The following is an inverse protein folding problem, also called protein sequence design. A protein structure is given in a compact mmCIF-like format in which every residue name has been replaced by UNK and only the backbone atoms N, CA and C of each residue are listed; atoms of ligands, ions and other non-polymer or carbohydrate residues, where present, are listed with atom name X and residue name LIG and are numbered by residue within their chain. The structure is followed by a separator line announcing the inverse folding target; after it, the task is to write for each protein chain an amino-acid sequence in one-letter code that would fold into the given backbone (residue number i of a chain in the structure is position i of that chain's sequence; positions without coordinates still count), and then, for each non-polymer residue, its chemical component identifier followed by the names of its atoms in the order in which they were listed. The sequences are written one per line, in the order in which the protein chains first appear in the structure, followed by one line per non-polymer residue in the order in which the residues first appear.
data_IF_150962007245
#
_entry.id   IF_150962007245
#
_cell.length_a   1.000
_cell.length_b   1.000
_cell.length_c   1.000
_cell.angle_alpha   90.00
_cell.angle_beta   90.00
_cell.angle_gamma   90.00
#
_symmetry.space_group_name_H-M   'P 1'
#
loop_
_entity.id
_entity.type
_entity.pdbx_description
1 polymer ?
#
# COMPACT_ATOMS: atom_id res chain seq x y z
N UNK A 1 -10.84 -26.82 -8.68
CA UNK A 1 -10.15 -26.04 -8.92
C UNK A 1 -11.76 -24.79 -9.56
N UNK A 2 -11.76 -23.85 -8.47
CA UNK A 2 -13.11 -22.73 -8.96
C UNK A 2 -12.51 -21.18 -8.55
N UNK A 3 -12.35 -20.65 -9.39
CA UNK A 3 -11.75 -18.90 -8.84
C UNK A 3 -12.92 -18.20 -8.90
N UNK A 4 -12.82 -17.91 -7.23
CA UNK A 4 -14.21 -17.33 -6.99
C UNK A 4 -13.53 -15.46 -7.26
N UNK A 5 -13.82 -14.72 -7.72
CA UNK A 5 -13.77 -13.14 -8.08
C UNK A 5 -14.25 -12.81 -7.21
N UNK A 6 -13.64 -11.88 -5.69
CA UNK A 6 -15.06 -11.17 -5.29
C UNK A 6 -14.48 -9.75 -5.44
N UNK A 7 -15.62 -9.26 -5.91
CA UNK A 7 -16.22 -8.14 -6.04
C UNK A 7 -16.29 -7.18 -4.67
N UNK A 8 -15.19 -6.55 -4.56
CA UNK A 8 -15.62 -5.14 -3.16
C UNK A 8 -16.04 -4.05 -3.68
N UNK A 9 -17.37 -3.50 -3.58
CA UNK A 9 -18.12 -2.32 -3.59
C UNK A 9 -18.08 -1.70 -2.37
N UNK A 10 -16.85 -0.25 -2.01
CA UNK A 10 -16.55 0.16 -1.24
C UNK A 10 -17.81 1.92 -1.44
N UNK A 11 -19.05 2.22 -0.67
CA UNK A 11 -19.62 2.89 -0.62
C UNK A 11 -18.59 4.13 0.16
N UNK A 12 -18.73 5.34 -1.12
CA UNK A 12 -18.38 6.57 -0.22
C UNK A 12 -20.16 7.78 -0.06
N UNK A 13 -19.87 8.15 1.17
CA UNK A 13 -20.50 9.40 1.58
C UNK A 13 -20.22 9.96 0.49
N UNK A 14 -21.08 10.80 -0.18
CA UNK A 14 -21.36 12.15 -0.81
C UNK A 14 -21.86 13.43 0.25
N UNK A 15 -20.85 14.05 0.23
CA UNK A 15 -21.00 15.55 1.07
C UNK A 15 -21.72 16.49 0.23
N UNK A 16 -22.72 17.01 1.17
CA UNK A 16 -24.13 18.33 1.02
C UNK A 16 -23.43 19.13 0.96
N UNK A 17 -23.82 19.89 -0.39
CA UNK A 17 -23.09 21.28 -0.74
C UNK A 17 -24.43 22.18 -0.57
N UNK A 18 -24.25 23.46 0.51
CA UNK A 18 -25.08 24.37 0.57
C UNK A 18 -25.31 24.95 -0.36
N UNK A 19 -26.28 25.80 -1.22
CA UNK A 19 -26.57 27.24 -2.24
C UNK A 19 -27.38 27.83 -1.84
N UNK A 20 -26.91 28.68 -0.79
CA UNK A 20 -27.39 29.86 -0.69
C UNK A 20 -26.48 31.11 -0.70
N UNK A 21 -26.54 31.77 -2.19
CA UNK A 21 -26.15 32.56 -2.72
C UNK A 21 -26.92 33.41 -4.50
N UNK A 22 -27.82 33.72 -4.28
CA UNK A 22 -28.09 34.92 -5.61
C UNK A 22 -29.22 35.58 -5.38
N UNK A 23 -29.41 36.76 -5.30
CA UNK A 23 -30.45 37.88 -5.15
C UNK A 23 -30.92 38.15 -6.25
N UNK A 24 -32.49 38.61 -6.36
CA UNK A 24 -32.76 39.18 -7.60
C UNK A 24 -32.24 39.67 -9.09
N UNK A 25 -33.84 39.72 -9.69
CA UNK A 25 -35.31 40.00 -9.91
C UNK A 25 -35.40 40.50 -12.08
N UNK A 26 -36.89 40.65 -12.04
CA UNK A 26 -37.32 41.06 -13.08
C UNK A 26 -37.53 39.67 -14.17
N UNK A 27 -38.81 40.23 -15.11
CA UNK A 27 -40.16 40.63 -14.56
C UNK A 27 -41.28 39.33 -15.71
N UNK A 28 -42.71 39.79 -15.74
CA UNK A 28 -43.51 39.75 -15.98
C UNK A 28 -44.56 38.52 -16.16
N UNK A 29 -45.74 38.88 -15.33
CA UNK A 29 -46.74 37.82 -15.98
C UNK A 29 -48.04 37.35 -14.90
N UNK A 30 -48.13 37.60 -14.57
CA UNK A 30 -49.95 36.56 -13.83
C UNK A 30 -50.09 36.09 -14.89
N UNK A 31 -50.40 34.67 -14.51
CA UNK A 31 -51.90 33.78 -14.64
C UNK A 31 -51.70 32.52 -13.94
N UNK A 32 -53.02 32.85 -12.65
CA UNK A 32 -52.58 32.14 -11.13
C UNK A 32 -53.38 30.66 -11.90
N UNK A 33 -52.53 29.94 -12.29
CA UNK A 33 -52.11 28.10 -11.97
C UNK A 33 -51.70 28.06 -10.76
N UNK A 34 -52.30 27.47 -9.36
CA UNK A 34 -51.81 26.47 -8.85
C UNK A 34 -51.55 25.30 -9.07
N UNK A 35 -50.14 24.85 -10.28
CA UNK A 35 -49.91 23.68 -9.96
C UNK A 35 -48.82 23.11 -9.20
N UNK A 36 -49.49 22.45 -8.37
CA UNK A 36 -48.54 22.04 -7.17
C UNK A 36 -47.57 21.01 -7.87
N UNK A 37 -46.68 21.40 -8.20
CA UNK A 37 -45.19 20.51 -8.76
C UNK A 37 -45.54 18.97 -8.06
N UNK A 38 -46.23 17.90 -8.40
CA UNK A 38 -45.62 16.77 -7.73
C UNK A 38 -44.08 16.63 -7.40
N UNK A 39 -43.59 16.29 -5.91
CA UNK A 39 -42.64 16.35 -5.47
C UNK A 39 -41.78 15.37 -6.34
N UNK A 40 -41.05 15.34 -7.33
CA UNK A 40 -40.35 14.34 -8.18
C UNK A 40 -39.13 13.68 -7.02
N UNK A 41 -38.71 14.75 -5.85
CA UNK A 41 -37.85 14.07 -4.86
C UNK A 41 -38.52 12.80 -4.30
N UNK A 42 -39.78 12.64 -3.75
CA UNK A 42 -40.37 12.02 -3.31
C UNK A 42 -40.34 9.98 -4.19
N UNK A 43 -40.05 10.27 -5.51
CA UNK A 43 -40.31 8.90 -6.26
C UNK A 43 -38.75 8.65 -6.34
N UNK A 44 -37.72 9.51 -6.85
CA UNK A 44 -36.23 9.06 -6.40
C UNK A 44 -35.77 8.12 -5.37
N UNK A 45 -36.03 8.77 -3.67
CA UNK A 45 -36.32 8.21 -2.84
C UNK A 45 -37.07 7.04 -2.40
N UNK A 46 -38.09 6.73 -3.14
CA UNK A 46 -39.16 5.61 -3.08
C UNK A 46 -38.79 4.44 -4.14
N UNK A 47 -38.31 5.03 -5.06
CA UNK A 47 -37.62 3.68 -5.85
C UNK A 47 -36.05 2.97 -5.53
N UNK A 48 -35.50 3.98 -4.48
CA UNK A 48 -33.72 3.65 -3.69
C UNK A 48 -34.65 2.59 -2.85
N UNK A 49 -35.45 3.13 -1.83
CA UNK A 49 -36.31 1.95 -0.84
C UNK A 49 -36.78 0.61 -2.02
N UNK A 50 -37.46 1.14 -2.97
CA UNK A 50 -38.24 -0.47 -3.42
C UNK A 50 -36.78 -1.10 -4.12
N UNK A 51 -35.83 -0.49 -4.25
CA UNK A 51 -34.62 -1.53 -5.14
C UNK A 51 -33.63 -2.18 -3.54
N UNK A 52 -33.68 -1.46 -3.06
CA UNK A 52 -33.09 -1.86 -1.53
C UNK A 52 -33.37 -3.06 -0.46
N UNK A 53 -35.32 -2.94 -0.43
CA UNK A 53 -35.61 -3.86 0.02
C UNK A 53 -35.80 -5.21 -1.24
N UNK A 54 -35.43 -5.00 -2.57
CA UNK A 54 -35.14 -6.12 -2.95
C UNK A 54 -34.07 -6.56 -2.78
N UNK A 55 -33.03 -6.03 -2.99
CA UNK A 55 -31.90 -6.43 -2.61
C UNK A 55 -31.68 -7.27 -1.41
N UNK A 56 -32.41 -6.32 -0.10
CA UNK A 56 -32.34 -7.25 0.91
C UNK A 56 -33.44 -8.53 1.25
N UNK A 57 -34.24 -8.84 -0.17
CA UNK A 57 -34.63 -10.23 0.05
C UNK A 57 -34.12 -10.91 -0.38
N UNK A 58 -33.35 -10.07 -1.99
CA UNK A 58 -32.30 -11.38 -2.36
C UNK A 58 -31.20 -11.91 -1.38
N UNK A 59 -30.89 -11.09 -0.66
CA UNK A 59 -29.87 -11.48 0.34
C UNK A 59 -30.63 -12.29 1.62
N UNK A 60 -31.30 -12.22 2.01
CA UNK A 60 -32.22 -13.15 2.68
C UNK A 60 -32.13 -14.80 2.50
N UNK A 61 -32.81 -14.55 0.88
CA UNK A 61 -33.42 -16.08 -0.10
C UNK A 61 -32.01 -16.40 -0.25
N UNK A 62 -30.58 -15.98 -0.64
CA UNK A 62 -29.04 -16.58 -0.70
C UNK A 62 -29.02 -17.37 0.56
N UNK A 63 -28.91 -16.30 1.77
CA UNK A 63 -28.68 -16.61 2.80
C UNK A 63 -29.44 -17.73 3.10
N UNK A 64 -30.38 -17.96 3.00
CA UNK A 64 -31.03 -19.46 3.52
C UNK A 64 -31.04 -20.57 2.55
N UNK A 65 -30.71 -19.97 0.80
CA UNK A 65 -30.07 -20.99 -0.10
C UNK A 65 -28.39 -21.70 0.30
N UNK A 66 -27.59 -21.05 1.01
CA UNK A 66 -26.36 -21.33 1.61
C UNK A 66 -26.65 -22.25 2.85
N UNK A 67 -27.80 -21.70 3.95
CA UNK A 67 -28.04 -22.93 5.47
C UNK A 67 -28.45 -24.06 4.59
N UNK A 68 -29.00 -23.84 4.00
CA UNK A 68 -30.24 -25.31 3.28
C UNK A 68 -29.02 -26.05 2.51
N UNK A 69 -28.19 -25.83 1.42
CA UNK A 69 -27.12 -26.15 0.70
C UNK A 69 -26.27 -27.17 1.80
N UNK A 70 -26.54 -26.46 3.12
CA UNK A 70 -25.10 -26.82 4.20
C UNK A 70 -23.84 -26.31 3.47
N UNK A 71 -23.80 -25.33 2.57
CA UNK A 71 -22.69 -25.10 2.20
C UNK A 71 -22.07 -23.73 3.12
N UNK A 72 -22.46 -24.06 4.64
CA UNK A 72 -21.72 -23.03 5.99
C UNK A 72 -20.66 -23.68 5.73
N UNK A 73 -19.17 -23.28 5.06
CA UNK A 73 -18.11 -23.45 5.96
C UNK A 73 -18.34 -22.39 7.34
N UNK A 74 -18.12 -22.99 8.05
CA UNK A 74 -17.41 -22.41 9.37
C UNK A 74 -16.20 -21.84 8.91
N UNK A 75 -16.86 -19.95 8.84
CA UNK A 75 -15.81 -19.06 8.45
C UNK A 75 -14.75 -19.16 9.83
N UNK A 76 -13.58 -20.24 10.17
CA UNK A 76 -12.81 -20.43 11.42
C UNK A 76 -12.15 -19.07 10.68
N UNK A 77 -12.32 -18.32 11.08
CA UNK A 77 -11.23 -16.66 10.99
C UNK A 77 -10.17 -17.84 11.36
N UNK A 78 -9.10 -17.59 10.98
CA UNK A 78 -7.51 -18.00 11.44
C UNK A 78 -7.18 -16.94 12.21
N UNK A 79 -7.80 -17.36 13.90
CA UNK A 79 -7.41 -16.21 14.74
C UNK A 79 -6.05 -16.75 15.36
N UNK A 80 -5.16 -18.07 14.93
CA UNK A 80 -4.11 -18.25 15.19
C UNK A 80 -2.86 -17.53 14.93
N UNK A 81 -3.15 -17.01 14.42
CA UNK A 81 -1.96 -15.92 13.91
C UNK A 81 -2.31 -14.53 14.00
N UNK A 82 -1.42 -13.36 14.50
CA UNK A 82 -1.75 -11.96 14.40
C UNK A 82 -1.50 -11.58 12.77
N UNK A 83 -2.36 -11.01 11.98
CA UNK A 83 -2.90 -10.20 10.76
C UNK A 83 -1.49 -9.52 10.15
N UNK A 84 -0.55 -8.87 11.44
CA UNK A 84 0.56 -7.81 11.32
C UNK A 84 1.20 -7.56 12.75
N UNK A 85 2.23 -6.86 12.59
CA UNK A 85 2.78 -6.58 13.79
C UNK A 85 2.08 -5.62 14.87
N UNK A 86 0.66 -4.83 14.43
CA UNK A 86 -0.25 -4.02 15.11
C UNK A 86 -0.84 -4.66 16.30
N UNK A 87 -1.15 -6.31 15.77
CA UNK A 87 -1.99 -6.84 17.03
C UNK A 87 -1.16 -7.81 17.68
N UNK A 88 0.72 -7.28 17.99
CA UNK A 88 0.99 -8.13 18.57
C UNK A 88 1.65 -6.83 19.91
N UNK A 89 1.50 -8.05 20.83
CA UNK A 89 2.21 -6.91 22.63
C UNK A 89 3.31 -8.00 22.81
N UNK A 90 4.88 -6.79 22.58
CA UNK A 90 5.64 -7.57 23.28
C UNK A 90 6.95 -6.73 23.07
N UNK A 91 8.28 -7.33 23.13
CA UNK A 91 9.43 -6.70 22.23
C UNK A 91 9.72 -6.88 20.66
N UNK A 92 10.40 -5.92 20.29
CA UNK A 92 10.86 -5.93 18.79
C UNK A 92 11.60 -7.65 18.61
N UNK A 93 11.18 -8.49 17.49
CA UNK A 93 11.44 -9.38 17.20
C UNK A 93 10.89 -9.89 15.64
N UNK A 94 10.89 -11.50 15.63
CA UNK A 94 10.61 -11.89 14.32
C UNK A 94 9.76 -12.76 15.15
N UNK A 95 8.17 -12.57 14.31
CA UNK A 95 7.19 -13.34 14.58
C UNK A 95 6.54 -14.11 12.84
N UNK A 96 5.51 -14.75 13.74
CA UNK A 96 4.71 -15.33 12.11
C UNK A 96 3.68 -14.23 12.04
N UNK A 97 2.82 -14.24 10.80
CA UNK A 97 1.70 -13.11 10.82
C UNK A 97 0.91 -13.83 9.59
N UNK A 98 -0.23 -13.80 9.66
CA UNK A 98 -0.61 -13.99 8.01
C UNK A 98 -1.78 -12.76 8.15
N UNK A 99 -1.61 -12.29 7.28
CA UNK A 99 -2.79 -11.16 6.88
C UNK A 99 -4.13 -11.23 6.58
N UNK A 100 -4.41 -12.31 5.92
CA UNK A 100 -5.49 -12.54 5.27
C UNK A 100 -5.95 -13.85 5.29
N UNK A 101 -7.38 -13.69 5.04
CA UNK A 101 -8.27 -15.52 4.72
C UNK A 101 -7.40 -15.66 3.49
N UNK A 102 -6.70 -16.74 2.73
CA UNK A 102 -6.13 -17.46 1.53
C UNK A 102 -4.77 -16.80 1.48
N UNK A 103 -4.04 -15.78 2.18
CA UNK A 103 -2.67 -15.81 2.35
C UNK A 103 -2.16 -16.94 3.24
N UNK A 104 -1.49 -17.72 3.30
CA UNK A 104 0.21 -18.35 3.75
C UNK A 104 0.70 -17.86 5.11
N UNK A 105 0.93 -17.79 6.06
CA UNK A 105 1.71 -17.64 7.01
C UNK A 105 3.20 -17.33 6.59
N UNK A 106 3.70 -16.21 6.93
CA UNK A 106 4.75 -15.96 6.84
C UNK A 106 5.95 -15.58 8.34
N UNK A 107 6.96 -14.93 8.30
CA UNK A 107 7.67 -14.77 9.38
C UNK A 107 8.09 -12.83 9.01
N UNK A 108 7.87 -11.99 9.46
CA UNK A 108 8.18 -10.48 9.20
C UNK A 108 9.19 -10.50 10.89
N UNK A 109 9.86 -9.23 10.76
CA UNK A 109 10.45 -8.35 11.75
C UNK A 109 9.36 -7.52 12.57
N UNK A 110 9.06 -7.57 13.65
CA UNK A 110 8.12 -6.38 14.48
C UNK A 110 9.34 -5.39 14.97
N UNK A 111 9.22 -3.99 15.11
CA UNK A 111 9.48 -3.17 15.30
C UNK A 111 8.68 -2.37 16.65
N UNK A 112 8.40 -3.07 17.74
CA UNK A 112 8.05 -2.58 18.96
C UNK A 112 8.32 -1.70 19.52
N UNK A 113 9.28 -1.04 19.20
CA UNK A 113 9.84 0.53 20.06
C UNK A 113 9.85 1.54 19.20
N UNK A 114 9.68 1.79 18.01
CA UNK A 114 9.61 2.76 17.22
C UNK A 114 8.62 3.73 17.31
N UNK A 115 8.51 4.81 17.52
CA UNK A 115 7.00 5.38 17.44
C UNK A 115 5.79 5.12 17.49
N UNK A 116 5.57 4.12 19.00
CA UNK A 116 4.43 3.23 19.20
C UNK A 116 4.73 2.39 19.44
N UNK A 117 5.97 1.33 18.35
CA UNK A 117 6.04 0.54 17.79
C UNK A 117 4.56 -0.27 16.87
N UNK A 118 4.52 -1.35 17.07
CA UNK A 118 3.58 -1.75 16.29
C UNK A 118 3.87 -2.10 14.26
N UNK A 119 5.12 -1.84 14.65
CA UNK A 119 5.94 -1.51 12.83
C UNK A 119 6.41 -3.29 12.52
N UNK A 120 5.91 -3.21 11.27
CA UNK A 120 6.22 -4.22 10.36
C UNK A 120 7.24 -4.01 9.61
N UNK A 121 8.61 -4.54 9.37
CA UNK A 121 9.30 -3.97 8.74
C UNK A 121 9.69 -4.94 7.30
N UNK A 122 9.89 -4.23 6.18
CA UNK A 122 9.41 -4.48 4.37
C UNK A 122 10.86 -4.67 4.08
N UNK A 123 11.52 -3.78 4.44
CA UNK A 123 13.27 -3.84 3.79
C UNK A 123 14.14 -3.50 4.86
N UNK A 124 15.49 -4.09 4.72
CA UNK A 124 16.16 -3.70 5.73
C UNK A 124 17.80 -3.44 5.08
N UNK A 125 18.95 -2.52 5.15
CA UNK A 125 19.56 -2.31 4.98
C UNK A 125 21.04 -1.84 5.76
N UNK A 126 21.86 -2.61 6.18
CA UNK A 126 22.37 -2.84 7.88
C UNK A 126 24.19 -3.00 7.12
N UNK A 127 23.93 -4.24 7.11
CA UNK A 127 25.91 -4.63 6.92
C UNK A 127 26.27 -5.08 5.50
N UNK A 128 25.15 -5.24 4.35
CA UNK A 128 25.47 -5.88 2.85
C UNK A 128 25.56 -7.14 2.90
N UNK A 129 25.29 -7.71 4.04
CA UNK A 129 25.68 -9.30 4.17
C UNK A 129 25.00 -10.14 3.28
N UNK A 130 23.52 -9.41 2.59
CA UNK A 130 22.98 -10.18 1.37
C UNK A 130 23.18 -9.29 0.22
N UNK A 131 23.19 -10.26 -0.48
CA UNK A 131 23.05 -9.47 -2.17
C UNK A 131 21.31 -9.07 -2.66
N UNK A 132 21.47 -8.07 -3.06
CA UNK A 132 19.88 -7.64 -3.96
C UNK A 132 20.02 -7.68 -5.07
N UNK A 133 21.17 -8.03 -6.02
CA UNK A 133 21.03 -8.19 -7.25
C UNK A 133 20.30 -9.40 -7.67
N UNK A 134 19.04 -9.66 -7.46
CA UNK A 134 18.32 -10.89 -7.18
C UNK A 134 17.24 -10.79 -8.71
N UNK A 135 16.48 -11.77 -8.96
CA UNK A 135 15.95 -12.14 -10.34
C UNK A 135 14.24 -12.05 -9.47
N UNK A 136 13.07 -12.41 -10.45
CA UNK A 136 12.06 -11.80 -10.06
C UNK A 136 11.48 -12.91 -9.27
N UNK A 137 12.00 -14.06 -9.41
CA UNK A 137 11.31 -15.41 -8.55
C UNK A 137 12.22 -14.64 -6.72
N UNK A 138 13.55 -13.97 -6.71
CA UNK A 138 13.62 -13.94 -5.52
C UNK A 138 13.01 -12.87 -4.80
N UNK A 139 12.67 -11.96 -5.63
CA UNK A 139 11.91 -10.72 -5.22
C UNK A 139 10.89 -11.12 -5.07
N UNK A 140 10.13 -12.33 -5.34
CA UNK A 140 8.56 -12.33 -5.01
C UNK A 140 8.54 -13.02 -3.92
N UNK A 141 9.20 -14.05 -3.79
CA UNK A 141 9.45 -14.90 -2.51
C UNK A 141 10.32 -14.19 -1.41
N UNK A 142 10.96 -13.09 -1.32
CA UNK A 142 11.68 -12.45 -0.38
C UNK A 142 12.64 -13.06 0.26
N UNK A 143 14.15 -12.62 0.30
CA UNK A 143 15.39 -13.22 0.81
C UNK A 143 15.81 -12.36 1.95
N UNK A 144 16.94 -12.98 2.56
CA UNK A 144 18.10 -12.33 3.66
C UNK A 144 17.11 -12.88 4.92
N UNK A 145 18.01 -12.11 5.36
CA UNK A 145 17.87 -12.17 7.45
C UNK A 145 16.62 -11.40 7.71
N UNK A 146 15.83 -11.59 8.18
CA UNK A 146 14.85 -10.77 9.69
C UNK A 146 15.65 -9.69 10.26
N UNK A 147 16.66 -10.42 10.53
CA UNK A 147 17.57 -9.89 11.70
C UNK A 147 18.45 -8.37 11.16
N UNK A 148 18.72 -8.77 10.09
CA UNK A 148 20.17 -8.06 9.24
C UNK A 148 19.18 -7.46 8.02
N UNK A 149 20.15 -7.74 6.84
CA UNK A 149 20.05 -7.21 5.41
C UNK A 149 18.64 -8.51 5.01
N UNK A 150 17.45 -7.79 4.83
CA UNK A 150 16.50 -8.61 4.01
C UNK A 150 15.31 -7.70 2.75
N UNK A 151 14.50 -8.56 2.15
CA UNK A 151 13.48 -8.02 1.72
C UNK A 151 11.93 -8.75 1.86
N UNK A 152 10.94 -8.41 2.51
CA UNK A 152 9.97 -9.43 2.61
C UNK A 152 9.29 -10.21 1.51
N UNK A 153 9.70 -9.62 0.42
CA UNK A 153 8.48 -10.40 -0.78
C UNK A 153 8.08 -9.36 -0.87
N UNK A 154 7.56 -9.94 -2.46
CA UNK A 154 6.48 -8.52 -3.77
C UNK A 154 5.04 -9.46 -3.20
N UNK A 155 5.35 -10.79 -3.13
CA UNK A 155 3.64 -11.16 -2.91
C UNK A 155 3.17 -11.03 -1.32
N UNK A 156 4.26 -11.35 -0.54
CA UNK A 156 4.07 -11.01 0.83
C UNK A 156 3.38 -9.40 1.65
N UNK A 157 4.67 -8.68 0.37
CA UNK A 157 4.07 -7.26 0.47
C UNK A 157 2.30 -6.89 -0.02
N UNK A 158 2.10 -7.69 -0.90
CA UNK A 158 0.87 -7.37 -2.24
C UNK A 158 -0.35 -8.00 -0.75
N UNK A 159 0.08 -9.20 0.00
CA UNK A 159 -1.04 -9.67 0.38
C UNK A 159 -1.34 -8.76 2.02
N UNK A 160 0.08 -7.97 2.45
CA UNK A 160 0.00 -7.38 3.61
C UNK A 160 -0.58 -5.88 3.20
N UNK A 161 -0.75 -5.48 2.28
CA UNK A 161 -0.80 -4.51 1.89
C UNK A 161 -2.81 -3.96 1.37
N UNK A 162 -3.07 -5.19 1.10
CA UNK A 162 -4.43 -5.64 0.95
C UNK A 162 -5.72 -5.50 1.43
N UNK A 163 -5.07 -5.53 2.85
CA UNK A 163 -5.77 -5.94 3.99
C UNK A 163 -6.33 -4.86 4.37
N UNK A 164 -5.52 -3.60 4.34
CA UNK A 164 -5.95 -2.14 5.16
C UNK A 164 -5.22 -1.46 4.46
N UNK A 165 -5.79 0.06 5.21
CA UNK A 165 -4.37 1.24 4.90
C UNK A 165 -3.52 1.29 5.57
N UNK A 166 -2.28 1.25 5.17
CA UNK A 166 -0.99 1.01 5.97
C UNK A 166 -0.24 2.92 5.26
N UNK A 167 0.77 2.50 6.45
CA UNK A 167 1.54 4.16 6.41
C UNK A 167 2.93 3.61 6.06
N UNK A 168 3.82 4.16 5.39
CA UNK A 168 5.21 3.82 5.34
C UNK A 168 6.06 4.98 5.84
N UNK A 169 6.88 4.11 6.91
CA UNK A 169 8.15 5.34 7.36
C UNK A 169 8.84 4.23 6.82
N UNK A 170 10.10 5.11 6.07
CA UNK A 170 11.67 5.10 5.90
C UNK A 170 12.36 5.54 6.47
N UNK A 171 13.61 5.07 7.12
CA UNK A 171 14.70 5.38 8.01
C UNK A 171 16.06 5.15 6.88
N UNK A 172 16.33 6.38 6.61
CA UNK A 172 17.77 6.32 6.68
C UNK A 172 18.84 7.30 7.01
N UNK A 173 20.35 6.11 6.87
CA UNK A 173 21.17 6.69 7.75
C UNK A 173 22.68 6.69 6.58
N UNK A 174 23.73 7.87 7.17
CA UNK A 174 24.62 8.05 5.69
C UNK A 174 25.98 7.27 6.96
N UNK A 175 26.94 7.61 6.30
CA UNK A 175 28.48 7.37 6.81
C UNK A 175 28.84 8.32 8.13
N UNK A 176 27.94 9.35 7.90
CA UNK A 176 28.61 10.27 9.29
C UNK A 176 27.18 9.91 10.50
N UNK A 177 26.32 9.26 10.12
CA UNK A 177 25.63 9.31 11.67
C UNK A 177 24.37 9.27 11.35
N UNK A 178 24.29 10.43 10.25
CA UNK A 178 23.32 11.20 10.55
C UNK A 178 21.74 10.49 10.03
N UNK A 179 20.74 10.74 10.83
CA UNK A 179 19.14 9.68 10.54
C UNK A 179 18.29 10.56 9.78
N UNK A 180 17.87 10.39 8.65
CA UNK A 180 16.28 11.07 8.21
C UNK A 180 15.10 9.78 7.93
N UNK A 181 14.21 10.82 7.77
CA UNK A 181 12.94 10.35 7.71
C UNK A 181 12.23 10.61 6.69
N UNK A 182 11.63 9.73 5.91
CA UNK A 182 10.17 9.77 4.78
C UNK A 182 9.13 8.93 5.35
N UNK A 183 8.05 9.85 5.14
CA UNK A 183 6.60 9.10 5.80
C UNK A 183 5.49 9.50 4.77
N UNK A 184 4.95 8.02 4.77
CA UNK A 184 3.70 8.42 3.37
C UNK A 184 2.75 7.85 3.98
N UNK A 185 1.40 8.57 4.01
CA UNK A 185 0.30 8.35 4.39
C UNK A 185 -0.34 6.99 3.81
N UNK A 186 0.07 6.58 2.86
CA UNK A 186 -0.25 5.00 2.17
C UNK A 186 0.77 4.29 1.54
N UNK A 187 0.70 3.12 1.74
CA UNK A 187 1.87 2.05 0.90
C UNK A 187 0.93 1.01 0.75
N UNK A 188 0.83 0.85 -0.62
CA UNK A 188 0.28 -0.23 -0.82
C UNK A 188 0.82 -1.03 -2.35
N UNK A 189 0.88 -2.56 -2.23
CA UNK A 189 1.61 -2.81 -3.78
C UNK A 189 0.90 -3.88 -4.05
N UNK A 190 0.46 -3.86 -5.34
CA UNK A 190 -0.44 -4.43 -6.10
C UNK A 190 0.43 -5.98 -6.42
N UNK A 191 -1.21 -6.57 -7.14
CA UNK A 191 -0.27 -8.17 -7.42
C UNK A 191 0.31 -8.64 -8.76
N UNK A 192 1.09 -9.40 -8.38
CA UNK A 192 1.90 -10.28 -9.65
C UNK A 192 1.34 -9.48 -11.01
N UNK A 193 -0.16 -9.84 -11.02
CA UNK A 193 -0.94 -9.33 -12.88
C UNK A 193 -0.75 -7.94 -13.00
N UNK A 194 -0.65 -7.14 -12.25
CA UNK A 194 0.04 -5.44 -12.50
C UNK A 194 1.46 -5.31 -12.26
N UNK A 195 2.00 -6.08 -11.95
CA UNK A 195 3.70 -6.81 -11.42
C UNK A 195 4.21 -5.92 -10.50
N UNK A 196 3.29 -6.33 -9.00
CA UNK A 196 3.54 -5.80 -7.70
C UNK A 196 3.82 -3.78 -8.25
N UNK A 197 2.68 -3.41 -8.78
CA UNK A 197 3.07 -1.98 -8.88
C UNK A 197 2.73 -1.45 -7.40
N UNK A 198 3.47 -0.35 -7.63
CA UNK A 198 3.27 0.85 -6.76
C UNK A 198 2.54 1.41 -6.25
N UNK A 199 1.79 1.72 -4.85
CA UNK A 199 0.57 2.67 -4.71
C UNK A 199 1.39 3.97 -3.86
N UNK A 200 1.64 4.73 -3.94
CA UNK A 200 2.05 5.36 -2.58
C UNK A 200 0.95 6.79 -2.40
N UNK A 201 0.91 7.10 -1.37
CA UNK A 201 0.11 8.04 -1.03
C UNK A 201 0.30 9.87 -0.30
N UNK A 202 0.08 10.86 -0.12
CA UNK A 202 0.68 11.86 0.24
C UNK A 202 2.30 11.63 1.16
N UNK A 203 2.93 12.78 1.06
CA UNK A 203 3.98 12.39 1.44
C UNK A 203 3.70 13.55 2.68
N UNK A 204 3.90 12.54 4.32
CA UNK A 204 2.80 13.19 5.15
C UNK A 204 4.21 13.82 6.52
N UNK A 205 5.18 14.02 5.99
CA UNK A 205 6.57 14.59 6.65
C UNK A 205 7.80 13.77 6.72
N UNK A 206 8.56 14.45 7.42
CA UNK A 206 10.36 13.82 7.20
C UNK A 206 11.23 14.31 6.96
N UNK A 207 12.34 14.83 6.87
CA UNK A 207 13.38 15.24 6.56
C UNK A 207 14.69 14.90 5.52
N UNK A 208 14.07 13.71 4.91
CA UNK A 208 14.66 13.26 4.39
C UNK A 208 14.51 13.55 2.53
N UNK A 209 13.29 14.46 2.47
CA UNK A 209 12.29 14.94 0.97
C UNK A 209 12.01 13.65 0.83
N UNK A 210 11.08 13.92 -0.30
CA UNK A 210 10.34 12.66 -1.32
C UNK A 210 11.02 12.61 -2.57
N UNK A 211 11.94 11.41 -2.34
CA UNK A 211 12.12 10.39 -3.47
C UNK A 211 11.31 9.18 -3.89
N UNK A 212 10.47 8.97 -3.51
CA UNK A 212 9.54 7.70 -4.35
C UNK A 212 8.71 8.25 -4.96
N UNK A 213 8.39 9.86 -4.62
CA UNK A 213 6.58 10.82 -5.69
C UNK A 213 6.88 9.93 -7.55
N UNK A 214 8.21 9.98 -7.67
CA UNK A 214 8.24 9.80 -9.39
C UNK A 214 8.12 8.22 -9.42
N UNK A 215 8.32 7.49 -7.90
CA UNK A 215 8.14 6.14 -8.21
C UNK A 215 6.66 5.33 -7.91
N UNK A 216 5.92 6.42 -7.79
CA UNK A 216 4.52 6.07 -7.82
C UNK A 216 3.73 5.23 -9.34
N UNK A 217 2.76 4.54 -9.20
CA UNK A 217 2.37 3.70 -10.03
C UNK A 217 3.33 3.01 -10.81
N UNK A 218 4.70 3.44 -10.74
CA UNK A 218 5.94 2.14 -11.83
C UNK A 218 5.38 0.62 -11.08
N UNK A 219 5.38 -0.64 -11.94
CA UNK A 219 5.54 -1.30 -12.24
C UNK A 219 6.82 -1.64 -11.04
N UNK A 220 7.10 -3.06 -10.58
CA UNK A 220 8.11 -3.43 -9.91
C UNK A 220 8.87 -4.09 -11.12
N UNK A 221 10.13 -3.75 -11.10
CA UNK A 221 11.90 -4.56 -12.14
C UNK A 221 12.88 -4.85 -11.89
N UNK A 222 13.35 -6.19 -11.84
CA UNK A 222 14.54 -6.93 -11.59
C UNK A 222 14.92 -6.97 -12.82
N UNK A 223 16.20 -7.40 -12.64
CA UNK A 223 17.30 -7.56 -13.79
C UNK A 223 17.31 -8.31 -15.32
N UNK A 224 16.17 -9.47 -14.80
CA UNK A 224 15.71 -10.76 -15.86
C UNK A 224 14.56 -10.63 -16.10
N UNK A 225 13.44 -9.69 -15.22
CA UNK A 225 12.21 -9.28 -16.02
C UNK A 225 11.86 -7.45 -16.21
N UNK A 226 11.96 -6.95 -17.21
CA UNK A 226 12.08 -5.62 -17.53
C UNK A 226 10.51 -5.07 -17.12
N UNK A 227 10.09 -4.32 -16.83
CA UNK A 227 8.64 -3.47 -16.56
C UNK A 227 8.75 -2.10 -16.43
N UNK A 228 10.40 -1.61 -16.59
CA UNK A 228 10.09 -0.24 -16.27
C UNK A 228 9.54 0.87 -17.49
N UNK A 229 9.61 2.22 -17.11
CA UNK A 229 9.44 2.85 -18.24
C UNK A 229 10.76 3.64 -19.43
N UNK A 230 11.95 2.79 -19.04
CA UNK A 230 13.11 3.29 -19.83
C UNK A 230 13.22 2.93 -21.51
N UNK A 231 13.85 3.92 -21.78
CA UNK A 231 13.28 3.31 -23.22
C UNK A 231 15.32 3.19 -23.49
N UNK A 232 16.08 2.81 -22.55
CA UNK A 232 17.96 2.71 -23.05
C UNK A 232 18.15 1.60 -22.00
N UNK A 233 16.74 0.86 -22.27
CA UNK A 233 17.40 -0.55 -21.52
C UNK A 233 16.85 -0.56 -20.34
N UNK A 234 16.66 -2.07 -19.49
CA UNK A 234 16.51 -2.26 -18.29
C UNK A 234 16.86 -1.80 -16.92
N UNK A 235 16.53 -0.46 -16.09
CA UNK A 235 17.38 0.15 -15.47
C UNK A 235 17.69 -1.06 -14.44
N UNK A 236 17.09 -2.19 -14.10
CA UNK A 236 17.04 -2.87 -12.78
C UNK A 236 18.70 -3.75 -13.16
N UNK A 237 18.26 -4.04 -14.49
CA UNK A 237 19.73 -4.69 -14.99
C UNK A 237 21.17 -4.03 -14.96
N UNK A 238 21.19 -2.73 -14.78
CA UNK A 238 21.95 -1.78 -15.06
C UNK A 238 22.41 -1.40 -13.67
N UNK A 239 21.63 -1.05 -12.63
CA UNK A 239 21.84 -0.80 -10.90
C UNK A 239 21.56 -2.47 -10.42
N UNK A 240 21.66 -3.22 -10.95
CA UNK A 240 22.04 -4.44 -10.41
C UNK A 240 21.17 -4.63 -8.80
N UNK A 241 19.45 -4.42 -8.93
CA UNK A 241 18.70 -4.29 -8.21
C UNK A 241 17.76 -4.73 -8.45
N UNK A 242 16.21 -5.30 -7.30
CA UNK A 242 14.58 -4.88 -7.71
C UNK A 242 14.23 -3.87 -7.32
N UNK A 243 13.56 -2.78 -7.98
CA UNK A 243 12.98 -1.72 -7.48
C UNK A 243 11.59 -1.45 -8.06
N UNK A 244 10.86 -0.61 -8.00
CA UNK A 244 9.91 0.24 -8.32
C UNK A 244 10.36 1.27 -9.94
N UNK A 245 11.23 0.84 -10.66
CA UNK A 245 11.89 1.43 -11.29
C UNK A 245 11.26 2.48 -12.88
N UNK A 246 11.56 3.80 -12.89
CA UNK A 246 10.54 4.63 -13.83
C UNK A 246 12.13 4.80 -15.22
N UNK A 247 12.39 5.96 -15.02
CA UNK A 247 13.41 5.95 -15.95
C UNK A 247 14.97 6.98 -15.61
N UNK A 248 15.55 6.39 -14.49
CA UNK A 248 15.45 5.24 -14.08
C UNK A 248 14.93 5.19 -12.43
N UNK A 249 15.58 6.20 -11.55
CA UNK A 249 15.07 6.46 -10.49
C UNK A 249 15.98 7.75 -9.88
N UNK A 250 14.84 8.15 -8.63
CA UNK A 250 14.92 8.91 -7.92
C UNK A 250 15.43 8.87 -6.45
N UNK A 251 14.92 7.25 -5.77
CA UNK A 251 15.31 6.45 -4.74
C UNK A 251 15.70 4.53 -5.09
N UNK A 252 16.80 4.55 -4.67
CA UNK A 252 17.06 3.22 -4.68
C UNK A 252 17.41 2.61 -3.85
N UNK A 253 16.64 1.77 -2.79
CA UNK A 253 17.21 1.46 -1.59
C UNK A 253 17.75 -0.44 -1.83
N UNK A 254 17.44 -0.75 -2.91
CA UNK A 254 18.16 -1.84 -2.80
C UNK A 254 19.23 -2.10 -3.95
N UNK A 255 19.99 -1.33 -3.65
CA UNK A 255 20.88 -1.22 -4.17
C UNK A 255 22.20 -1.47 -3.83
N UNK A 256 23.26 -1.86 -4.44
CA UNK A 256 24.59 -2.51 -4.38
C UNK A 256 25.08 -1.88 -2.70
N UNK A 257 25.27 -2.25 -1.90
CA UNK A 257 25.89 -2.14 -0.75
C UNK A 257 27.61 -1.69 -0.63
N UNK A 258 27.90 -0.58 -0.23
CA UNK A 258 29.45 0.04 -0.46
C UNK A 258 29.38 -0.23 1.45
N UNK A 259 30.69 -0.60 1.61
CA UNK A 259 31.10 -0.87 3.17
C UNK A 259 32.51 0.05 3.21
N UNK A 260 32.51 1.15 2.45
CA UNK A 260 33.91 2.24 2.88
C UNK A 260 33.06 3.46 2.59
N UNK A 261 32.53 3.87 2.88
CA UNK A 261 32.24 5.27 3.25
C UNK A 261 31.65 5.93 1.97
N UNK A 262 31.90 7.09 1.38
CA UNK A 262 30.83 8.07 0.77
C UNK A 262 31.27 7.72 -0.67
N UNK A 263 31.13 6.23 -0.85
CA UNK A 263 31.51 6.24 -2.12
C UNK A 263 30.37 7.06 -3.26
N UNK A 264 31.09 7.13 -4.29
CA UNK A 264 30.58 8.07 -6.20
C UNK A 264 29.83 6.46 -6.31
N UNK A 265 28.67 6.68 -6.25
CA UNK A 265 27.95 5.11 -7.14
C UNK A 265 26.47 4.96 -7.40
N UNK A 266 26.27 5.25 -8.11
CA UNK A 266 24.66 5.28 -8.51
C UNK A 266 23.87 4.12 -9.03
N UNK A 267 25.23 3.26 -8.45
CA UNK A 267 24.22 2.00 -8.60
C UNK A 267 24.00 1.45 -6.39
N UNK A 268 24.75 2.47 -5.67
CA UNK A 268 24.43 2.50 -4.85
C UNK A 268 23.38 2.17 -3.74
N UNK A 269 22.62 2.26 -2.56
CA UNK A 269 21.69 2.57 -1.88
C UNK A 269 21.64 4.23 -1.97
N UNK A 270 20.01 5.16 -2.86
CA UNK A 270 20.42 6.31 -3.04
C UNK A 270 18.95 6.55 -2.32
N UNK A 271 18.97 8.02 -2.15
CA UNK A 271 17.55 9.07 -1.69
C UNK A 271 18.30 10.18 -2.09
N UNK A 272 17.94 10.34 -3.88
CA UNK A 272 18.57 11.63 -4.40
C UNK A 272 17.92 12.59 -3.40
N UNK A 273 16.41 13.06 -2.75
CA UNK A 273 16.52 14.60 -2.44
C UNK A 273 17.26 14.49 -0.80
N UNK A 274 18.39 14.10 -0.30
CA UNK A 274 18.87 13.99 0.72
C UNK A 274 20.47 13.71 0.29
N UNK A 275 20.85 12.94 0.26
CA UNK A 275 22.26 12.74 -0.77
C UNK A 275 22.71 12.86 -2.12
N UNK A 276 21.63 13.03 -2.65
CA UNK A 276 21.61 13.18 -4.09
C UNK A 276 22.10 11.76 -4.92
N UNK A 277 22.18 11.57 -5.88
CA UNK A 277 22.62 10.12 -7.23
C UNK A 277 23.36 9.58 -6.90
N UNK A 278 24.48 9.97 -6.03
CA UNK A 278 26.49 9.40 -6.25
C UNK A 278 26.40 8.77 -5.01
N UNK A 279 25.58 9.71 -3.60
CA UNK A 279 26.49 9.10 -2.15
C UNK A 279 25.10 7.85 -1.86
N UNK A 280 26.09 6.60 -1.83
CA UNK A 280 24.98 5.70 -0.86
C UNK A 280 25.20 5.59 0.15
N UNK A 281 23.80 5.07 0.97
CA UNK A 281 23.71 5.54 2.19
C UNK A 281 23.90 4.07 3.11
N UNK A 282 24.70 4.43 4.47
CA UNK A 282 24.92 3.03 5.35
C UNK A 282 23.76 2.63 5.67
N UNK A 283 22.94 2.68 5.99
CA UNK A 283 21.30 1.87 6.62
C UNK A 283 19.97 2.66 6.15
N UNK A 284 19.32 1.68 5.74
CA UNK A 284 18.25 1.88 5.24
C UNK A 284 16.93 0.84 6.28
N UNK A 285 15.72 1.20 6.45
CA UNK A 285 14.85 0.23 6.92
C UNK A 285 13.40 1.38 6.25
N UNK A 286 12.68 0.36 5.75
CA UNK A 286 11.20 0.52 5.21
C UNK A 286 10.19 -0.13 6.13
N UNK A 287 9.27 0.16 6.58
CA UNK A 287 8.54 -0.25 7.56
C UNK A 287 7.12 0.38 7.32
N UNK A 288 5.75 -0.80 7.82
CA UNK A 288 4.60 -0.41 7.35
C UNK A 288 3.80 -0.71 8.69
N UNK A 289 2.76 0.20 8.96
CA UNK A 289 1.66 -0.18 10.22
C UNK A 289 0.41 0.31 9.42
N UNK A 290 -0.74 -0.41 9.96
CA UNK A 290 -2.25 0.17 9.69
C UNK A 290 -2.21 1.63 10.22
N UNK A 291 -2.62 2.74 9.06
CA UNK A 291 -2.95 3.66 9.67
C UNK A 291 -4.28 4.05 9.93
N UNK A 292 -4.66 4.49 10.97
CA UNK A 292 -5.93 5.42 11.28
C UNK A 292 -6.83 5.59 10.60
N UNK A 293 -7.93 5.60 10.04
CA UNK A 293 -8.56 5.94 9.19
C UNK A 293 -9.41 7.16 10.26
N UNK A 294 -8.97 8.32 10.36
CA UNK A 294 -10.16 9.21 11.00
C UNK A 294 -11.36 8.80 10.99
N UNK A 295 -12.27 8.69 11.96
CA UNK A 295 -13.78 8.45 12.00
C UNK A 295 -14.56 10.17 11.51
N UNK A 296 -14.55 10.32 10.10
CA UNK A 296 -15.51 10.91 9.90
C UNK A 296 -16.81 10.91 10.44
#
# INVERSE_FOLDING_TARGET
MMTLVFLFVVVMPSVLADPTDNPASDAFGRIGCSVTTPRIENIYMSNVDIEYVTMKNLIDQIESKIDQAGLQETVEYDTDHPKDCSEITGESGVYTVKPIEGSKPFTVYCDMETDGGGWTVIQRRTDGSTGFNRGWIDYRKGFGSKNLDYWMGNENLFWMTAQDHYELRVELQDFQDAIRLAIYDRFKVGDEGTRYKLLIGSYNGGDAGDALKSHNHAPFTTPDYDNDFSTNGNCAAYFQSGWWFTNCYHSNLNGLYRSHGEEVDTKGIVWSEWRGLNISLKATEMKIRPKATPLE
#
